data_IF_024285131573
#
_entry.id   IF_024285131573
#
_cell.length_a   1.000
_cell.length_b   1.000
_cell.length_c   1.000
_cell.angle_alpha   90.00
_cell.angle_beta   90.00
_cell.angle_gamma   90.00
#
_symmetry.space_group_name_H-M   'P 1'
#
loop_
_entity.id
_entity.type
_entity.pdbx_description
1 polymer ?
#
# COMPACT_ATOMS: atom_id res chain seq x y z
N UNK A 1 -7.09 -7.78 5.98
CA UNK A 1 -5.60 -7.87 6.86
C UNK A 1 -4.96 -8.11 5.31
N UNK A 2 -4.19 -7.68 4.58
CA UNK A 2 -2.65 -7.86 4.04
C UNK A 2 -2.09 -8.95 4.57
N UNK A 3 -1.45 -10.35 3.51
CA UNK A 3 -0.68 -11.33 3.93
C UNK A 3 0.53 -10.67 4.40
N UNK A 4 0.33 -11.90 5.53
CA UNK A 4 1.62 -11.78 6.52
C UNK A 4 2.24 -13.03 6.81
N UNK A 5 3.73 -13.10 6.82
CA UNK A 5 4.23 -14.10 7.04
C UNK A 5 3.93 -14.76 8.72
N UNK A 6 3.18 -14.41 9.28
CA UNK A 6 3.02 -15.58 11.03
C UNK A 6 1.64 -14.41 11.59
N UNK A 7 1.05 -15.07 12.83
CA UNK A 7 -0.10 -14.42 13.04
C UNK A 7 0.06 -12.80 13.65
N UNK A 8 -1.20 -12.46 12.78
CA UNK A 8 -0.93 -10.96 13.60
C UNK A 8 -2.35 -10.72 14.07
N UNK A 9 -2.66 -9.83 15.19
CA UNK A 9 -3.40 -9.60 16.45
C UNK A 9 -4.56 -8.65 15.80
N UNK A 10 -3.88 -7.89 15.17
CA UNK A 10 -5.01 -6.97 14.52
C UNK A 10 -4.09 -5.96 13.66
N UNK A 11 -4.79 -5.62 12.49
CA UNK A 11 -4.79 -4.80 11.27
C UNK A 11 -5.62 -3.93 11.05
N UNK A 12 -6.00 -2.68 10.90
CA UNK A 12 -7.26 -1.82 11.34
C UNK A 12 -6.12 -0.20 10.14
N UNK A 13 -7.36 0.18 9.95
CA UNK A 13 -7.14 1.49 8.96
C UNK A 13 -6.55 1.66 8.28
N UNK A 14 -6.33 0.09 7.15
CA UNK A 14 -5.45 0.36 5.90
C UNK A 14 -5.76 1.44 5.16
N UNK A 15 -4.94 2.01 4.79
CA UNK A 15 -4.98 3.24 3.23
C UNK A 15 -3.79 2.81 2.54
N UNK A 16 -4.77 2.89 1.00
CA UNK A 16 -3.80 2.48 0.33
C UNK A 16 -3.72 3.46 -0.77
N UNK A 17 -2.92 4.56 -1.41
CA UNK A 17 -2.99 5.01 -2.22
C UNK A 17 -2.24 4.06 -4.12
N UNK A 18 -2.96 4.72 -5.04
CA UNK A 18 -2.58 4.08 -6.15
C UNK A 18 -2.51 5.54 -7.67
N UNK A 19 -1.60 5.37 -8.35
CA UNK A 19 -1.65 5.83 -9.72
C UNK A 19 -0.90 4.88 -10.70
N UNK A 20 -1.32 5.19 -12.20
CA UNK A 20 -0.69 5.15 -13.16
C UNK A 20 0.67 6.09 -13.42
N UNK A 21 2.11 5.94 -13.41
CA UNK A 21 2.68 6.74 -13.61
C UNK A 21 2.85 6.99 -15.27
N UNK A 22 3.82 8.24 -15.99
CA UNK A 22 3.87 7.88 -17.00
C UNK A 22 4.44 7.05 -18.49
N UNK A 23 5.25 6.84 -17.72
CA UNK A 23 5.88 5.45 -18.15
C UNK A 23 5.59 4.18 -18.09
N UNK A 24 4.01 3.89 -17.71
CA UNK A 24 3.61 2.53 -17.21
C UNK A 24 3.74 1.72 -15.95
N UNK A 25 4.45 2.99 -15.32
CA UNK A 25 4.78 2.38 -13.62
C UNK A 25 3.56 2.49 -12.71
N UNK A 26 3.02 1.49 -11.78
CA UNK A 26 2.44 1.76 -11.25
C UNK A 26 3.11 2.52 -9.85
N UNK A 27 2.78 2.98 -8.99
CA UNK A 27 2.70 3.82 -7.88
C UNK A 27 1.98 3.04 -6.71
N UNK A 28 2.59 3.31 -6.07
CA UNK A 28 2.02 2.43 -4.59
C UNK A 28 1.99 3.00 -3.42
N UNK A 29 1.17 3.87 -2.63
CA UNK A 29 1.55 4.22 -1.08
C UNK A 29 0.56 3.34 -0.28
N UNK A 30 1.34 2.83 0.73
CA UNK A 30 0.55 2.32 1.95
C UNK A 30 0.93 2.24 3.34
N UNK A 31 -0.26 2.92 4.32
CA UNK A 31 -0.53 2.87 5.60
C UNK A 31 -1.54 1.96 6.18
N UNK A 32 -0.98 1.23 7.48
CA UNK A 32 -2.02 0.41 8.49
C UNK A 32 -1.70 0.95 9.91
N UNK A 33 -2.69 0.65 10.69
CA UNK A 33 -2.12 -0.04 11.98
C UNK A 33 -2.08 -1.12 12.36
N UNK A 34 -1.40 -1.53 12.60
CA UNK A 34 -0.74 -3.21 13.38
C UNK A 34 -0.56 -3.31 14.23
N UNK A 35 -0.84 -4.79 15.20
CA UNK A 35 -0.43 -5.22 16.53
C UNK A 35 0.08 -6.49 16.21
N UNK A 36 1.09 -6.39 16.61
CA UNK A 36 1.60 -7.99 16.69
C UNK A 36 2.78 -8.08 17.71
N UNK A 37 2.28 -9.75 18.36
CA UNK A 37 2.96 -9.63 19.49
C UNK A 37 4.49 -10.22 19.35
N UNK A 38 5.24 -9.95 18.00
CA UNK A 38 6.25 -10.77 16.92
C UNK A 38 6.50 -10.21 15.98
N UNK A 39 7.86 -9.50 15.19
CA UNK A 39 8.51 -9.08 14.24
C UNK A 39 7.40 -10.48 13.34
N UNK A 40 6.77 -9.47 11.79
CA UNK A 40 6.34 -9.95 10.94
C UNK A 40 6.83 -9.32 9.54
N UNK A 41 6.66 -10.05 8.70
CA UNK A 41 6.39 -9.49 6.91
C UNK A 41 5.50 -9.41 6.89
N UNK A 42 4.54 -8.11 6.12
CA UNK A 42 4.17 -7.73 5.10
C UNK A 42 4.40 -8.25 4.00
N UNK A 43 3.79 -8.87 3.18
CA UNK A 43 3.94 -9.64 1.60
C UNK A 43 2.84 -9.02 0.70
N UNK A 44 3.44 -7.93 0.06
CA UNK A 44 2.20 -7.49 -1.02
C UNK A 44 2.57 -7.88 -2.57
N UNK A 45 1.71 -9.14 -3.10
CA UNK A 45 1.77 -9.17 -4.50
C UNK A 45 1.50 -8.31 -5.56
N UNK A 46 2.08 -7.58 -6.50
CA UNK A 46 2.01 -6.72 -7.41
C UNK A 46 2.47 -7.15 -8.84
N UNK A 47 1.99 -6.68 -9.72
CA UNK A 47 1.81 -6.96 -11.11
C UNK A 47 3.09 -6.61 -12.07
N UNK A 48 4.68 -6.76 -11.37
CA UNK A 48 5.52 -6.54 -11.85
C UNK A 48 5.71 -6.94 -13.79
N UNK A 49 6.16 -5.99 -14.68
CA UNK A 49 6.49 -6.37 -16.08
C UNK A 49 7.32 -7.74 -15.93
N UNK A 50 7.71 -8.76 -16.51
CA UNK A 50 8.51 -10.01 -16.85
C UNK A 50 10.15 -9.23 -17.06
N UNK A 51 10.68 -9.99 -16.65
CA UNK A 51 12.28 -9.55 -16.92
C UNK A 51 12.66 -8.27 -16.56
N UNK A 52 12.29 -7.52 -15.78
CA UNK A 52 12.64 -6.36 -14.73
C UNK A 52 13.64 -6.89 -14.07
N UNK A 53 14.05 -8.23 -13.65
CA UNK A 53 15.04 -8.39 -12.35
C UNK A 53 14.50 -7.84 -11.54
N UNK A 54 15.60 -8.07 -10.33
CA UNK A 54 15.86 -7.52 -8.84
C UNK A 54 15.77 -6.06 -8.49
N UNK A 55 16.03 -5.55 -9.39
CA UNK A 55 15.94 -3.77 -8.78
C UNK A 55 14.29 -3.35 -9.77
N UNK A 56 14.15 -4.00 -9.79
CA UNK A 56 11.98 -3.59 -10.71
C UNK A 56 11.57 -2.20 -9.99
N UNK A 57 11.73 -3.32 -8.73
CA UNK A 57 11.15 -2.02 -7.55
C UNK A 57 12.01 -0.98 -6.83
N UNK A 58 11.14 0.67 -6.99
CA UNK A 58 12.01 1.42 -6.52
C UNK A 58 10.99 1.81 -5.16
N UNK A 59 11.50 2.11 -4.06
CA UNK A 59 11.27 2.57 -2.69
C UNK A 59 11.71 4.17 -2.34
N UNK A 60 10.35 4.58 -1.62
CA UNK A 60 10.50 5.86 -1.66
C UNK A 60 10.30 6.14 -0.14
N UNK A 61 11.36 7.21 0.47
CA UNK A 61 11.07 7.60 2.20
C UNK A 61 10.01 9.14 2.45
N UNK A 62 9.36 8.46 2.62
CA UNK A 62 7.79 9.43 3.04
C UNK A 62 7.72 9.98 4.75
N UNK A 63 8.82 9.46 5.31
CA UNK A 63 9.29 9.86 6.93
C UNK A 63 8.94 11.49 7.06
N UNK A 64 9.24 12.09 6.11
CA UNK A 64 8.79 13.81 6.35
C UNK A 64 7.14 14.03 5.94
N UNK A 65 6.52 13.03 5.53
CA UNK A 65 5.17 13.15 5.43
C UNK A 65 4.65 11.78 6.14
N UNK A 66 4.50 12.26 7.67
CA UNK A 66 3.56 11.13 8.21
C UNK A 66 2.19 11.15 8.29
N UNK A 67 1.78 12.16 7.92
CA UNK A 67 0.09 12.33 7.92
C UNK A 67 -0.49 12.53 6.38
N UNK A 68 0.55 11.54 5.95
CA UNK A 68 -0.13 11.79 4.12
C UNK A 68 -1.66 12.04 3.96
N UNK A 69 -2.10 10.49 4.54
CA UNK A 69 -3.32 10.00 4.58
C UNK A 69 -4.32 11.19 5.16
N UNK A 70 -4.06 11.21 6.35
CA UNK A 70 -4.83 12.44 7.02
C UNK A 70 -5.45 13.57 6.00
N UNK A 71 -4.32 13.72 5.27
CA UNK A 71 -4.57 15.33 4.50
C UNK A 71 -5.33 14.68 3.34
N UNK A 72 -4.81 13.52 2.66
CA UNK A 72 -5.74 13.07 1.62
C UNK A 72 -7.27 12.89 1.92
N UNK A 73 -7.54 12.46 3.32
CA UNK A 73 -9.20 12.44 3.72
C UNK A 73 -9.91 13.86 4.15
N UNK A 74 -8.77 14.93 4.23
CA UNK A 74 -9.07 16.31 4.30
C UNK A 74 -9.44 16.60 3.15
N UNK A 75 -9.26 16.15 1.81
CA UNK A 75 -9.57 16.37 0.34
C UNK A 75 -11.12 15.68 0.18
N UNK A 76 -11.84 14.78 1.17
CA UNK A 76 -13.18 14.44 1.43
C UNK A 76 -14.01 14.88 2.86
N UNK A 77 -14.05 15.92 2.93
CA UNK A 77 -14.80 16.26 4.09
C UNK A 77 -16.32 15.89 3.99
N UNK A 78 -16.41 15.16 5.03
CA UNK A 78 -18.06 14.87 5.70
C UNK A 78 -18.36 16.17 5.31
N UNK A 79 -20.17 15.95 4.83
CA UNK A 79 -20.79 17.38 5.11
C UNK A 79 -21.12 17.09 7.11
N UNK A 80 -20.22 17.59 7.49
CA UNK A 80 -20.47 17.90 8.74
C UNK A 80 -20.61 19.62 9.61
N UNK A 81 -21.43 19.75 9.95
CA UNK A 81 -21.48 21.03 10.64
C UNK A 81 -20.58 20.68 11.76
N UNK A 82 -19.75 21.87 12.22
CA UNK A 82 -18.75 22.50 12.65
C UNK A 82 -18.30 21.69 14.50
N UNK A 83 -17.12 21.19 14.35
CA UNK A 83 -16.36 22.25 15.51
C UNK A 83 -15.30 21.54 15.21
N UNK A 84 -13.47 22.35 15.45
CA UNK A 84 -12.86 23.02 16.52
C UNK A 84 -11.67 22.29 16.93
N UNK A 85 -10.73 22.39 17.01
CA UNK A 85 -9.36 21.77 16.75
C UNK A 85 -8.59 21.79 18.43
N UNK A 86 -7.76 20.92 18.49
CA UNK A 86 -6.15 21.17 18.84
C UNK A 86 -5.37 19.45 19.48
N UNK A 87 -4.24 19.65 19.09
CA UNK A 87 -2.80 18.97 19.74
C UNK A 87 -1.93 18.60 18.42
N UNK A 88 -0.97 18.89 19.09
CA UNK A 88 0.24 18.84 18.96
C UNK A 88 1.43 17.77 19.25
N UNK A 89 2.22 17.70 18.59
CA UNK A 89 3.31 16.61 18.55
C UNK A 89 4.99 16.46 19.15
N UNK A 90 6.08 16.06 19.90
CA UNK A 90 7.52 16.36 19.54
C UNK A 90 8.17 15.69 19.23
N UNK A 91 9.87 15.64 18.93
CA UNK A 91 10.58 15.43 18.14
C UNK A 91 12.14 15.16 19.12
N UNK A 92 12.86 14.01 18.49
CA UNK A 92 14.17 14.44 18.21
C UNK A 92 15.22 13.02 17.44
N UNK A 93 16.07 13.31 17.22
CA UNK A 93 17.46 12.54 16.19
C UNK A 93 18.72 12.01 17.32
N UNK A 94 19.28 11.01 17.04
CA UNK A 94 19.99 10.32 15.31
C UNK A 94 21.17 9.66 15.51
N UNK A 95 21.20 8.46 14.67
CA UNK A 95 22.61 8.22 14.25
C UNK A 95 23.52 6.94 14.52
N UNK A 96 24.08 6.11 13.87
CA UNK A 96 24.33 5.67 12.48
C UNK A 96 25.02 4.11 12.46
N UNK A 97 24.89 3.58 11.27
CA UNK A 97 25.66 3.04 10.04
C UNK A 97 24.73 2.07 9.09
N UNK A 98 25.40 2.30 7.96
CA UNK A 98 25.30 1.95 6.73
C UNK A 98 23.96 0.63 6.16
N UNK A 99 22.76 0.46 6.01
CA UNK A 99 21.97 0.11 5.14
C UNK A 99 20.95 0.51 4.09
N UNK A 100 19.79 0.22 3.11
CA UNK A 100 19.15 0.94 2.46
C UNK A 100 17.62 1.10 3.13
N UNK A 101 17.86 2.06 3.98
CA UNK A 101 16.66 2.60 4.68
C UNK A 101 15.73 3.53 4.01
N UNK A 102 14.44 2.86 3.54
CA UNK A 102 13.51 3.26 3.06
C UNK A 102 12.51 3.94 4.31
N UNK A 103 13.08 5.40 5.18
CA UNK A 103 12.40 5.79 5.97
C UNK A 103 12.72 4.58 7.27
N UNK A 104 11.15 4.55 7.94
CA UNK A 104 11.30 3.80 9.61
C UNK A 104 11.14 2.32 9.18
N UNK A 105 11.19 1.86 8.05
CA UNK A 105 11.14 0.05 7.99
C UNK A 105 12.45 -0.55 7.23
N UNK A 106 12.26 -1.82 7.21
CA UNK A 106 12.71 -2.52 6.03
C UNK A 106 12.80 -2.97 4.71
N UNK A 107 12.50 -2.98 3.74
CA UNK A 107 11.95 -3.07 2.28
C UNK A 107 12.40 -3.87 1.61
N UNK A 108 12.11 -4.52 0.78
CA UNK A 108 13.03 -6.28 -0.06
C UNK A 108 11.77 -6.03 -0.76
N UNK A 109 12.08 -6.13 -2.13
CA UNK A 109 11.64 -6.75 -3.42
C UNK A 109 11.91 -8.44 -4.14
N UNK A 110 11.18 -9.15 -4.15
CA UNK A 110 11.41 -10.75 -4.50
C UNK A 110 10.17 -10.58 -5.80
N UNK A 111 10.77 -11.29 -6.61
CA UNK A 111 10.86 -11.43 -8.27
C UNK A 111 10.34 -12.36 -8.40
N UNK A 112 10.23 -13.41 -7.84
CA UNK A 112 8.97 -14.63 -8.18
C UNK A 112 8.76 -15.48 -6.63
N UNK A 113 7.96 -16.68 -6.67
CA UNK A 113 7.52 -17.05 -5.83
C UNK A 113 8.71 -17.65 -5.58
N UNK A 114 9.73 -18.16 -6.43
CA UNK A 114 10.68 -19.37 -6.26
C UNK A 114 11.91 -18.41 -5.42
N UNK A 115 12.12 -16.75 -5.55
CA UNK A 115 13.00 -16.11 -4.94
C UNK A 115 12.60 -16.09 -3.79
N UNK A 116 11.27 -16.20 -3.02
CA UNK A 116 10.88 -16.53 -1.38
C UNK A 116 12.35 -17.44 -0.73
N UNK A 117 12.63 -18.29 -1.39
CA UNK A 117 13.97 -19.02 -0.57
C UNK A 117 15.31 -18.44 -0.72
N UNK A 118 15.29 -16.91 -0.65
CA UNK A 118 16.44 -16.45 -0.43
C UNK A 118 16.28 -15.23 0.79
N UNK A 119 14.97 -15.06 0.91
CA UNK A 119 14.75 -14.35 2.11
C UNK A 119 14.98 -14.83 3.44
N UNK A 120 15.03 -14.39 4.08
CA UNK A 120 15.48 -14.68 5.83
C UNK A 120 13.93 -15.73 6.25
N UNK A 121 14.04 -16.64 6.43
CA UNK A 121 12.89 -17.64 6.59
C UNK A 121 11.87 -16.86 7.53
N UNK A 122 12.33 -16.17 8.65
CA UNK A 122 11.22 -16.05 9.32
C UNK A 122 10.59 -14.71 8.52
N UNK A 123 11.00 -13.92 7.69
CA UNK A 123 10.28 -13.38 6.81
C UNK A 123 9.71 -13.67 5.05
N UNK A 124 9.26 -15.02 5.58
CA UNK A 124 8.53 -16.27 4.17
C UNK A 124 7.75 -16.18 4.64
N UNK A 125 6.45 -16.60 3.74
CA UNK A 125 4.93 -17.17 3.54
C UNK A 125 5.38 -18.68 4.03
N UNK A 126 4.53 -19.69 4.34
CA UNK A 126 4.62 -21.06 4.39
C UNK A 126 4.52 -21.34 2.66
N UNK A 127 5.59 -22.15 1.91
CA UNK A 127 6.24 -22.35 0.95
C UNK A 127 4.93 -23.17 0.32
N UNK A 128 4.17 -23.56 0.55
CA UNK A 128 2.45 -24.05 0.22
C UNK A 128 1.35 -22.92 -0.30
N UNK A 129 1.37 -21.26 0.73
CA UNK A 129 0.60 -20.30 0.34
C UNK A 129 0.22 -20.23 -0.88
N UNK A 130 2.07 -20.09 -2.02
CA UNK A 130 1.60 -19.23 -3.57
C UNK A 130 1.07 -20.20 -4.18
N UNK A 131 1.42 -21.74 -4.02
CA UNK A 131 0.74 -22.53 -4.97
C UNK A 131 -0.59 -22.41 -5.09
N UNK A 132 -1.26 -22.24 -3.93
CA UNK A 132 -2.89 -22.30 -3.62
C UNK A 132 -3.49 -21.12 -4.37
N UNK A 133 -2.62 -20.03 -4.96
CA UNK A 133 -3.46 -19.11 -5.53
C UNK A 133 -2.20 -18.57 -6.95
N UNK A 134 -2.94 -19.38 -7.78
CA UNK A 134 -2.49 -19.07 -9.22
C UNK A 134 -2.33 -18.29 -9.93
N UNK A 135 -2.95 -17.09 -9.45
CA UNK A 135 -3.16 -15.92 -9.82
C UNK A 135 -2.24 -15.17 -10.31
N UNK A 136 -1.04 -15.62 -9.00
CA UNK A 136 -0.48 -14.57 -9.01
C UNK A 136 1.28 -15.63 -9.24
N UNK A 137 1.56 -16.50 -9.83
CA UNK A 137 2.75 -17.63 -10.52
C UNK A 137 3.48 -15.86 -11.55
N UNK A 138 3.21 -14.89 -11.68
CA UNK A 138 4.21 -14.08 -12.52
C UNK A 138 4.17 -12.46 -11.93
N UNK A 139 3.27 -12.76 -10.56
CA UNK A 139 3.55 -11.62 -9.88
C UNK A 139 4.95 -11.51 -9.23
N UNK A 140 5.63 -10.31 -8.82
CA UNK A 140 6.14 -10.04 -7.86
C UNK A 140 6.11 -9.49 -6.48
N UNK A 141 6.62 -9.71 -5.69
CA UNK A 141 6.61 -9.48 -4.20
C UNK A 141 7.20 -7.81 -3.06
N UNK A 142 6.65 -7.06 -2.87
CA UNK A 142 7.09 -5.92 -1.97
C UNK A 142 6.99 -6.67 -0.94
N UNK A 143 7.76 -6.60 -0.17
CA UNK A 143 8.16 -7.33 1.28
C UNK A 143 8.44 -6.05 2.54
N UNK A 144 8.01 -6.36 3.50
CA UNK A 144 7.88 -4.83 4.39
C UNK A 144 8.53 -5.75 5.43
N UNK A 145 9.53 -5.71 6.58
CA UNK A 145 9.77 -6.59 8.07
C UNK A 145 9.01 -5.14 8.84
N UNK A 146 8.00 -5.84 9.87
CA UNK A 146 7.72 -5.07 10.77
C UNK A 146 7.96 -5.19 12.34
N UNK A 147 8.31 -4.65 13.08
CA UNK A 147 8.72 -4.54 14.28
C UNK A 147 7.68 -5.39 15.22
N UNK A 148 7.69 -5.45 16.49
CA UNK A 148 6.41 -5.92 17.21
C UNK A 148 5.93 -4.98 17.86
N UNK A 149 4.82 -5.11 18.37
CA UNK A 149 3.94 -3.83 19.26
C UNK A 149 2.63 -3.38 18.92
N UNK A 150 2.06 -2.10 19.56
CA UNK A 150 0.87 -1.71 18.47
C UNK A 150 1.38 -0.49 18.17
N UNK A 151 1.55 -0.28 16.89
CA UNK A 151 1.49 0.71 16.03
C UNK A 151 0.74 1.43 14.77
N UNK A 152 0.94 2.70 14.53
CA UNK A 152 0.38 3.37 13.23
C UNK A 152 1.49 3.18 12.19
N UNK A 153 1.81 2.16 11.32
CA UNK A 153 3.04 2.26 9.81
C UNK A 153 2.78 3.63 9.69
N UNK A 154 4.33 4.34 9.54
CA UNK A 154 4.85 5.41 8.24
C UNK A 154 4.13 4.81 6.86
N UNK A 155 3.90 5.78 6.21
CA UNK A 155 3.84 5.48 4.79
C UNK A 155 4.30 4.87 4.00
N UNK A 156 4.34 3.71 3.65
CA UNK A 156 5.36 2.61 2.72
C UNK A 156 5.22 3.18 1.18
N UNK A 157 5.49 3.90 0.54
CA UNK A 157 5.63 4.36 -0.65
C UNK A 157 6.76 3.70 -1.79
N UNK A 158 6.06 2.84 -2.47
CA UNK A 158 7.39 2.19 -3.71
C UNK A 158 6.33 2.64 -5.14
N UNK A 159 7.46 2.38 -6.48
CA UNK A 159 6.70 2.27 -7.63
C UNK A 159 7.60 0.73 -8.55
N UNK A 160 6.81 0.40 -9.37
CA UNK A 160 7.55 -0.46 -10.05
C UNK A 160 6.75 -0.61 -11.48
N UNK A 161 7.33 -1.19 -13.11
CA UNK A 161 6.94 -0.91 -13.98
C UNK A 161 5.87 -2.41 -14.10
N UNK A 162 4.79 -2.14 -14.74
CA UNK A 162 3.59 -2.53 -14.25
C UNK A 162 3.12 -3.81 -15.66
N UNK A 163 2.84 -5.22 -15.34
CA UNK A 163 2.34 -5.85 -16.26
C UNK A 163 1.06 -5.25 -16.81
N UNK A 164 0.51 -4.88 -16.20
CA UNK A 164 -0.92 -3.79 -16.17
C UNK A 164 -0.97 -2.39 -16.47
N UNK A 165 -0.08 -1.85 -17.15
CA UNK A 165 -0.02 -0.30 -17.73
C UNK A 165 -1.39 0.45 -17.74
N UNK A 166 -2.17 -0.23 -18.11
CA UNK A 166 -3.72 0.84 -17.94
C UNK A 166 -4.62 0.43 -16.42
N UNK A 167 -4.11 -0.45 -16.09
CA UNK A 167 -5.20 -0.72 -14.58
C UNK A 167 -4.76 0.12 -13.78
N UNK A 168 -4.81 0.24 -12.56
CA UNK A 168 -4.80 0.72 -11.09
C UNK A 168 -5.09 -0.40 -10.09
N UNK A 169 -4.09 -1.70 -9.62
CA UNK A 169 -4.06 -2.51 -9.00
C UNK A 169 -3.23 -2.18 -7.49
N UNK A 170 -4.54 -2.52 -6.56
CA UNK A 170 -4.40 -2.38 -5.02
C UNK A 170 -3.94 -4.02 -4.68
N UNK A 171 -3.20 -3.99 -4.07
CA UNK A 171 -2.45 -5.26 -2.71
C UNK A 171 -3.52 -5.47 -1.59
N UNK A 172 -4.94 -5.73 -1.61
CA UNK A 172 -5.91 -6.26 -1.38
C UNK A 172 -6.63 -7.62 -0.52
N UNK A 173 -5.91 -8.69 -1.43
CA UNK A 173 -5.82 -10.17 -0.65
C UNK A 173 -4.90 -10.24 0.78
N UNK A 174 -6.00 -10.98 1.55
CA UNK A 174 -6.42 -11.44 2.84
C UNK A 174 -5.42 -12.64 3.27
N UNK A 175 -4.25 -12.91 3.37
CA UNK A 175 -3.38 -14.14 4.15
C UNK A 175 -2.69 -13.51 5.12
N UNK A 176 -3.93 -14.50 6.47
CA UNK A 176 -3.51 -14.43 7.63
C UNK A 176 -3.44 -16.15 8.21
N UNK A 177 -2.73 -16.63 9.37
CA UNK A 177 -2.72 -17.90 9.89
C UNK A 177 -2.28 -19.07 8.90
N UNK A 178 -1.70 -18.51 7.50
CA UNK A 178 -1.11 -19.08 6.72
C UNK A 178 -2.21 -20.02 6.13
N UNK A 179 -3.56 -19.19 6.04
CA UNK A 179 -4.90 -19.80 5.09
C UNK A 179 -5.79 -18.19 4.70
N UNK A 180 -5.79 -18.63 3.45
CA UNK A 180 -6.49 -18.27 2.61
C UNK A 180 -8.02 -18.51 2.98
N UNK A 181 -9.03 -17.10 2.99
CA UNK A 181 -10.10 -17.59 3.41
C UNK A 181 -10.81 -16.95 2.12
N UNK A 182 -12.17 -17.92 1.75
CA UNK A 182 -13.55 -16.75 0.42
C UNK A 182 -13.54 -15.67 0.85
N UNK A 183 -13.64 -15.30 1.91
CA UNK A 183 -14.18 -14.00 2.39
C UNK A 183 -13.27 -13.31 3.69
N UNK A 184 -13.15 -11.98 3.48
CA UNK A 184 -12.48 -11.25 4.97
C UNK A 184 -12.97 -10.26 5.59
N UNK A 185 -12.78 -9.37 6.12
CA UNK A 185 -13.14 -8.09 6.75
C UNK A 185 -12.36 -7.13 6.45
N UNK A 186 -12.93 -6.80 5.63
CA UNK A 186 -12.18 -5.28 5.04
C UNK A 186 -12.78 -4.04 6.19
N UNK A 187 -11.38 -2.99 6.23
CA UNK A 187 -11.68 -1.78 6.79
C UNK A 187 -10.17 -0.98 5.91
N UNK A 188 -10.61 -0.37 4.93
CA UNK A 188 -9.75 -0.26 4.02
C UNK A 188 -10.26 1.46 3.47
N UNK A 189 -9.69 2.14 3.40
CA UNK A 189 -9.69 3.51 2.21
C UNK A 189 -8.22 3.56 1.35
N UNK A 190 -9.02 3.28 0.14
CA UNK A 190 -8.76 3.49 -1.14
C UNK A 190 -8.22 4.75 -1.75
N UNK A 191 -7.26 5.16 -2.06
CA UNK A 191 -7.05 6.66 -3.04
C UNK A 191 -6.66 6.15 -4.42
N UNK A 192 -7.14 7.00 -5.29
CA UNK A 192 -6.34 7.22 -6.60
C UNK A 192 -6.26 8.27 -7.30
N UNK A 193 -5.52 8.35 -8.13
CA UNK A 193 -5.70 9.05 -9.10
C UNK A 193 -5.35 8.54 -10.26
N UNK A 194 -6.22 8.78 -11.29
CA UNK A 194 -6.83 7.95 -12.45
C UNK A 194 -6.58 8.90 -13.49
N UNK A 195 -6.36 8.23 -14.71
CA UNK A 195 -6.27 8.89 -16.15
C UNK A 195 -7.08 7.93 -17.34
N UNK A 196 -8.19 8.01 -17.33
CA UNK A 196 -9.19 6.75 -18.51
C UNK A 196 -9.65 5.83 -17.56
N UNK A 197 -9.19 5.48 -16.40
CA UNK A 197 -9.89 4.39 -15.45
C UNK A 197 -11.46 4.78 -15.67
N UNK A 198 -12.38 3.82 -14.97
CA UNK A 198 -13.27 3.70 -14.64
C UNK A 198 -13.25 3.93 -12.85
N UNK A 199 -14.23 4.80 -12.93
CA UNK A 199 -14.43 5.56 -11.67
C UNK A 199 -16.00 5.67 -11.01
N UNK A 200 -16.48 4.65 -11.25
CA UNK A 200 -17.81 4.80 -11.29
C UNK A 200 -18.32 4.54 -9.67
N UNK A 201 -17.15 3.57 -9.05
CA UNK A 201 -17.94 3.82 -7.75
C UNK A 201 -16.56 4.25 -6.69
N UNK A 202 -16.20 5.78 -7.27
CA UNK A 202 -15.25 6.38 -6.58
C UNK A 202 -15.84 7.43 -6.44
N UNK A 203 -15.45 8.04 -5.07
CA UNK A 203 -15.75 9.58 -4.51
C UNK A 203 -15.00 10.68 -5.32
N UNK A 204 -15.08 11.51 -5.97
CA UNK A 204 -13.69 12.30 -6.45
C UNK A 204 -13.51 13.13 -5.57
N UNK A 205 -12.40 13.80 -5.40
CA UNK A 205 -12.31 15.16 -4.01
C UNK A 205 -12.93 16.31 -5.11
N UNK A 206 -13.38 17.27 -4.39
CA UNK A 206 -14.19 18.82 -5.13
C UNK A 206 -12.83 19.32 -5.47
N UNK A 207 -11.68 19.45 -4.79
CA UNK A 207 -10.21 20.45 -5.45
C UNK A 207 -9.37 19.49 -5.40
N UNK A 208 -8.51 19.84 -6.29
CA UNK A 208 -6.82 19.38 -6.95
C UNK A 208 -6.32 18.70 -5.64
N UNK A 209 -5.29 17.40 -5.54
CA UNK A 209 -4.58 17.17 -4.63
C UNK A 209 -3.95 18.09 -3.92
N UNK A 210 -3.41 19.15 -4.52
CA UNK A 210 -2.64 20.11 -4.20
C UNK A 210 -3.00 21.12 -2.98
N UNK A 211 -4.10 21.14 -2.90
CA UNK A 211 -5.15 21.94 -1.89
C UNK A 211 -5.08 21.52 -0.82
N UNK A 212 -4.81 19.89 -0.49
CA UNK A 212 -4.99 19.57 0.95
C UNK A 212 -3.76 18.79 0.99
N UNK A 213 -3.30 18.18 0.11
CA UNK A 213 -1.61 17.43 0.11
C UNK A 213 -0.64 18.39 0.35
N UNK A 214 0.29 17.65 0.70
CA UNK A 214 1.77 18.70 0.40
C UNK A 214 2.77 17.54 -0.36
N UNK A 215 2.35 17.50 -1.73
CA UNK A 215 2.28 16.86 -2.60
C UNK A 215 3.74 17.16 -3.55
N UNK A 216 4.61 17.91 -3.17
CA UNK A 216 5.86 18.02 -2.93
C UNK A 216 6.75 17.41 -2.09
N UNK A 217 6.52 16.44 -1.04
CA UNK A 217 7.13 15.83 -0.18
C UNK A 217 6.82 14.11 -0.72
N UNK A 218 6.14 14.01 -2.14
CA UNK A 218 5.72 11.91 -2.45
C UNK A 218 6.67 12.20 -3.20
N UNK A 219 7.43 12.49 -3.61
CA UNK A 219 8.79 12.36 -4.45
C UNK A 219 7.90 12.15 -6.26
N UNK A 220 6.74 12.81 -6.34
CA UNK A 220 6.19 13.12 -7.51
C UNK A 220 4.79 11.97 -8.00
N UNK A 221 4.76 11.35 -6.66
CA UNK A 221 3.64 10.06 -6.37
C UNK A 221 2.47 10.67 -6.43
N UNK A 222 2.20 11.68 -5.77
CA UNK A 222 0.88 12.47 -6.20
C UNK A 222 0.89 13.27 -6.66
N UNK A 223 0.11 13.72 -7.86
CA UNK A 223 0.30 14.85 -8.85
C UNK A 223 -0.53 15.84 -8.47
N UNK A 224 0.28 16.95 -8.47
CA UNK A 224 -0.77 18.29 -7.53
C UNK A 224 -1.92 18.90 -8.18
N UNK A 225 -2.09 18.73 -9.75
CA UNK A 225 -2.93 19.23 -10.17
C UNK A 225 -3.91 18.32 -10.16
N UNK A 226 -3.97 17.35 -9.91
CA UNK A 226 -4.79 16.26 -10.29
C UNK A 226 -6.53 16.14 -9.08
N UNK A 227 -7.01 15.44 -9.21
CA UNK A 227 -8.21 15.18 -8.52
C UNK A 227 -7.95 13.72 -8.26
N UNK A 228 -8.27 13.48 -6.60
CA UNK A 228 -8.40 12.22 -5.37
C UNK A 228 -9.11 11.80 -5.80
N UNK A 229 -9.86 10.83 -5.95
CA UNK A 229 -10.50 9.58 -5.79
C UNK A 229 -10.70 8.55 -4.48
N UNK A 230 -11.60 8.26 -3.89
CA UNK A 230 -11.86 7.87 -2.82
C UNK A 230 -12.90 6.69 -2.85
N UNK A 231 -12.30 5.68 -2.18
CA UNK A 231 -13.23 4.27 -1.95
C UNK A 231 -13.41 3.82 -0.66
N UNK A 232 -14.16 3.46 -0.14
CA UNK A 232 -14.01 3.00 1.43
C UNK A 232 -14.86 1.62 0.97
N UNK A 233 -14.21 0.37 1.77
CA UNK A 233 -13.96 -0.98 2.08
C UNK A 233 -14.44 -1.38 3.45
N UNK A 234 -15.46 -1.36 3.73
CA UNK A 234 -16.24 -1.73 5.11
C UNK A 234 -16.66 -3.30 5.43
N UNK A 235 -16.60 -3.91 6.36
CA UNK A 235 -17.44 -5.25 6.50
C UNK A 235 -16.81 -6.06 5.79
N UNK A 236 -17.46 -7.06 5.90
CA UNK A 236 -17.06 -8.72 5.12
C UNK A 236 -17.46 -8.80 3.47
N UNK A 237 -16.12 -9.07 2.96
CA UNK A 237 -16.49 -8.96 1.49
C UNK A 237 -15.55 -10.20 1.03
N UNK A 238 -15.73 -10.47 -0.56
CA UNK A 238 -14.94 -11.26 -1.38
C UNK A 238 -13.31 -11.30 -0.54
N UNK A 239 -12.62 -11.98 -0.38
CA UNK A 239 -10.64 -11.70 -0.25
C UNK A 239 -10.52 -11.64 -1.74
N UNK A 240 -10.41 -10.56 -2.26
CA UNK A 240 -9.87 -10.58 -3.66
C UNK A 240 -8.51 -8.55 -3.44
N UNK A 241 -7.75 -9.02 -4.50
CA UNK A 241 -7.60 -7.54 -4.81
C UNK A 241 -8.66 -6.87 -5.56
N UNK A 242 -8.59 -5.60 -5.16
CA UNK A 242 -9.16 -4.54 -5.72
C UNK A 242 -8.24 -4.34 -7.34
N UNK A 243 -9.12 -3.76 -8.31
CA UNK A 243 -8.31 -3.57 -9.69
C UNK A 243 -9.22 -2.62 -10.19
N UNK A 244 -9.03 -1.31 -10.76
CA UNK A 244 -9.61 -0.05 -10.96
C UNK A 244 -9.22 -0.27 -12.59
N UNK A 245 -9.92 -0.57 -13.56
CA UNK A 245 -9.87 -1.29 -14.94
C UNK A 245 -9.85 0.42 -15.99
N UNK A 246 -9.27 0.59 -16.94
CA UNK A 246 -9.73 1.36 -17.89
C UNK A 246 -11.21 1.61 -18.34
N UNK A 247 -11.73 2.96 -18.51
CA UNK A 247 -13.19 2.76 -18.69
C UNK A 247 -13.99 2.04 -20.10
N UNK A 248 -14.44 1.17 -20.12
CA UNK A 248 -14.64 1.33 -21.51
C UNK A 248 -15.38 2.19 -22.77
N UNK A 249 -14.83 1.98 -23.75
CA UNK A 249 -14.77 2.79 -24.68
C UNK A 249 -16.71 2.60 -25.33
#
# INVERSE_FOLDING_TARGET
MCCFSKEVREVKNTRIFGRVGPQGNQVLIYQMAIHADQEVAMVLPIPVKSGQGENAVSFFDLQGYPSLFEDLDKGFPAITYGAGPFGSAPRSLPGTLAVISVGAFVASYVPSIADFSRLDERFRLPADVWPSLPGYHHFGFAVFKLKPGHSKIQPMAFSFPSARPKDIFFPTLHIHDGKIHEKELFDHTLYCQANGQDLSRWEESPRQAVSFAKCGLTHGMIQPAQHVYRQILTGRRINADIVVKPRAL
#
